data_IF_270710581374
#
_entry.id   IF_270710581374
#
_cell.length_a   1.000
_cell.length_b   1.000
_cell.length_c   1.000
_cell.angle_alpha   90.00
_cell.angle_beta   90.00
_cell.angle_gamma   90.00
#
_symmetry.space_group_name_H-M   'P 1'
#
loop_
_entity.id
_entity.type
_entity.pdbx_description
1 polymer ?
#
# COMPACT_ATOMS: atom_id res chain seq x y z
N UNK A 1 27.18 -10.42 -19.69
CA UNK A 1 25.74 -9.39 -20.74
C UNK A 1 24.53 -10.05 -20.92
N UNK A 2 23.21 -9.60 -21.08
CA UNK A 2 21.86 -9.92 -21.01
C UNK A 2 21.73 -9.68 -21.51
N UNK A 3 20.54 -10.50 -22.69
CA UNK A 3 19.41 -10.13 -23.90
C UNK A 3 17.83 -10.01 -23.21
N UNK A 4 17.52 -8.54 -23.54
CA UNK A 4 16.07 -8.67 -23.09
C UNK A 4 15.21 -7.97 -24.24
N UNK A 5 14.26 -8.69 -24.20
CA UNK A 5 13.00 -9.08 -25.07
C UNK A 5 12.16 -7.77 -24.81
N UNK A 6 12.59 -6.61 -24.42
CA UNK A 6 12.03 -5.28 -23.96
C UNK A 6 11.59 -4.46 -25.21
N UNK A 7 10.85 -4.05 -25.60
CA UNK A 7 10.38 -3.05 -26.91
C UNK A 7 9.98 -1.59 -25.83
N UNK A 8 9.97 -0.50 -26.55
CA UNK A 8 9.51 1.15 -26.34
C UNK A 8 8.18 1.15 -26.10
N UNK A 9 7.70 -0.06 -27.03
CA UNK A 9 6.03 0.54 -27.16
C UNK A 9 5.42 -0.41 -26.34
N UNK A 10 5.68 -1.03 -24.78
CA UNK A 10 5.19 -1.70 -24.29
C UNK A 10 4.70 -0.86 -22.97
N UNK A 11 5.32 0.19 -22.85
CA UNK A 11 4.99 1.53 -21.75
C UNK A 11 5.52 2.62 -21.83
N UNK A 12 5.04 3.53 -21.49
CA UNK A 12 5.77 5.10 -21.22
C UNK A 12 7.26 4.74 -20.31
N UNK A 13 7.30 3.77 -18.98
CA UNK A 13 8.34 3.37 -18.35
C UNK A 13 9.57 3.13 -19.33
N UNK A 14 8.87 2.19 -20.36
CA UNK A 14 10.38 1.10 -20.86
C UNK A 14 10.19 2.26 -22.75
N UNK A 15 9.55 3.36 -22.58
CA UNK A 15 10.14 3.73 -24.10
C UNK A 15 11.40 5.17 -23.70
N UNK A 16 11.40 5.11 -22.48
CA UNK A 16 12.69 5.44 -22.01
C UNK A 16 14.30 4.85 -22.02
N UNK A 17 13.85 3.53 -22.13
CA UNK A 17 14.90 2.41 -22.21
C UNK A 17 16.01 2.71 -23.44
N UNK A 18 17.29 2.47 -23.17
CA UNK A 18 18.37 2.59 -24.76
C UNK A 18 19.18 1.27 -25.03
N UNK A 19 18.97 0.76 -26.05
CA UNK A 19 19.01 -0.42 -26.88
C UNK A 19 20.28 -1.50 -26.03
N UNK A 20 21.13 -0.39 -25.47
CA UNK A 20 22.78 -0.65 -24.52
C UNK A 20 22.61 0.03 -23.31
N UNK A 21 22.59 -0.46 -22.00
CA UNK A 21 22.87 0.18 -20.80
C UNK A 21 23.47 -0.76 -19.68
N UNK A 22 23.89 -0.18 -18.82
CA UNK A 22 24.52 -0.60 -17.40
C UNK A 22 22.88 -1.34 -16.74
N UNK A 23 23.31 -2.14 -15.99
CA UNK A 23 22.09 -2.80 -14.83
C UNK A 23 22.37 -1.90 -14.24
N UNK A 24 20.58 -0.97 -13.57
CA UNK A 24 20.44 -0.27 -12.28
C UNK A 24 20.44 -1.11 -10.60
N UNK A 25 20.71 -2.89 -11.16
CA UNK A 25 20.33 -3.24 -10.02
C UNK A 25 21.63 -4.68 -9.75
N UNK A 26 22.32 -4.90 -11.12
CA UNK A 26 23.43 -5.61 -10.42
C UNK A 26 25.00 -5.05 -10.87
N UNK A 27 25.57 -4.86 -10.50
CA UNK A 27 27.14 -4.30 -10.72
C UNK A 27 27.65 -5.04 -11.98
N UNK A 28 28.38 -4.57 -12.82
CA UNK A 28 28.74 -5.02 -13.93
C UNK A 28 28.41 -5.57 -15.23
N UNK A 29 26.58 -6.14 -14.96
CA UNK A 29 25.91 -6.03 -15.88
C UNK A 29 25.50 -5.28 -17.08
N UNK A 30 25.69 -5.68 -18.67
CA UNK A 30 25.73 -4.97 -19.43
C UNK A 30 24.24 -5.62 -20.16
N UNK A 31 23.31 -4.41 -20.44
CA UNK A 31 21.90 -5.07 -21.04
C UNK A 31 21.66 -4.57 -22.35
N UNK A 32 21.72 -5.33 -23.27
CA UNK A 32 21.12 -5.27 -24.45
C UNK A 32 19.79 -5.53 -24.97
N UNK A 33 18.78 -5.17 -25.42
CA UNK A 33 17.51 -5.08 -25.97
C UNK A 33 17.51 -5.28 -27.56
N UNK A 34 17.52 -6.42 -28.09
CA UNK A 34 17.80 -5.81 -29.60
C UNK A 34 16.84 -5.59 -30.05
N UNK A 35 15.02 -6.06 -29.75
CA UNK A 35 14.31 -5.55 -30.38
C UNK A 35 13.66 -4.10 -29.83
N UNK A 36 14.32 -3.43 -29.25
CA UNK A 36 13.61 -1.93 -28.18
C UNK A 36 12.70 -1.35 -29.30
N UNK A 37 13.00 -1.23 -30.34
CA UNK A 37 12.44 -0.86 -31.26
C UNK A 37 11.26 -1.30 -32.76
N UNK A 38 11.06 -2.57 -31.86
CA UNK A 38 10.09 -3.15 -32.78
C UNK A 38 8.83 -2.81 -32.50
N UNK A 39 7.27 -2.87 -33.18
CA UNK A 39 6.01 -2.76 -32.68
C UNK A 39 5.48 -4.12 -32.67
N UNK A 40 4.28 -4.30 -31.99
CA UNK A 40 3.84 -5.44 -31.60
C UNK A 40 3.43 -6.54 -33.27
N UNK A 41 3.23 -5.45 -34.58
CA UNK A 41 3.09 -6.01 -35.87
C UNK A 41 4.78 -6.90 -35.85
N UNK A 42 5.89 -5.94 -35.73
CA UNK A 42 7.06 -6.56 -36.33
C UNK A 42 7.21 -7.89 -35.64
N UNK A 43 6.64 -8.13 -33.69
CA UNK A 43 6.86 -9.37 -33.44
C UNK A 43 6.12 -10.39 -34.23
N UNK A 44 4.42 -10.36 -34.07
CA UNK A 44 3.91 -11.33 -35.07
C UNK A 44 4.02 -11.36 -36.80
N UNK A 45 4.74 -10.09 -37.14
CA UNK A 45 5.75 -10.52 -38.73
C UNK A 45 6.16 -11.76 -38.59
N UNK A 46 7.17 -11.72 -37.50
CA UNK A 46 8.46 -12.77 -37.25
C UNK A 46 7.95 -13.83 -37.39
N UNK A 47 7.56 -14.16 -35.77
CA UNK A 47 6.76 -14.93 -35.42
C UNK A 47 6.09 -15.89 -36.31
N UNK A 48 5.01 -15.57 -36.99
CA UNK A 48 4.37 -15.89 -38.47
C UNK A 48 5.51 -16.61 -39.48
N UNK A 49 6.36 -15.81 -39.77
CA UNK A 49 7.18 -15.57 -41.49
C UNK A 49 7.86 -16.87 -40.57
N UNK A 50 8.60 -16.79 -39.55
CA UNK A 50 9.82 -18.12 -39.09
C UNK A 50 9.23 -19.08 -38.44
N UNK A 51 7.53 -19.08 -38.32
CA UNK A 51 7.05 -20.40 -37.76
C UNK A 51 7.93 -20.97 -36.02
N UNK A 52 8.25 -19.71 -35.59
CA UNK A 52 8.08 -19.96 -34.22
C UNK A 52 6.99 -20.41 -33.25
N UNK A 53 7.08 -21.23 -32.77
CA UNK A 53 5.96 -21.70 -32.13
C UNK A 53 5.86 -20.42 -30.61
N UNK A 54 4.53 -20.58 -30.55
CA UNK A 54 3.81 -19.38 -29.42
C UNK A 54 2.81 -20.07 -28.44
N UNK A 55 2.75 -19.09 -26.74
CA UNK A 55 2.06 -19.79 -26.41
C UNK A 55 0.25 -19.66 -26.96
N UNK A 56 -0.61 -20.86 -26.77
CA UNK A 56 -2.09 -20.88 -26.98
C UNK A 56 -2.99 -20.03 -26.63
N UNK A 57 -2.52 -19.57 -25.19
CA UNK A 57 -3.27 -18.51 -25.56
C UNK A 57 -3.42 -17.17 -26.24
N UNK A 58 -2.55 -16.59 -26.75
CA UNK A 58 -2.81 -15.95 -28.10
C UNK A 58 -3.81 -16.64 -29.12
N UNK A 59 -3.76 -17.65 -29.45
CA UNK A 59 -4.89 -18.25 -30.50
C UNK A 59 -6.16 -18.27 -29.63
N UNK A 60 -6.76 -18.28 -28.43
CA UNK A 60 -7.35 -18.49 -27.95
C UNK A 60 -8.15 -16.31 -27.34
N UNK A 61 -7.43 -15.59 -28.01
CA UNK A 61 -7.99 -14.24 -28.19
C UNK A 61 -7.18 -13.38 -26.52
N UNK A 62 -6.07 -13.99 -26.14
CA UNK A 62 -5.43 -13.18 -24.69
C UNK A 62 -4.44 -12.53 -26.09
N UNK A 63 -4.96 -11.45 -25.08
CA UNK A 63 -3.65 -9.59 -25.70
C UNK A 63 -2.41 -9.92 -25.19
N UNK A 64 -2.59 -10.40 -23.88
CA UNK A 64 -1.51 -10.45 -23.46
C UNK A 64 -1.52 -12.07 -22.67
N UNK A 65 -0.41 -13.15 -22.63
CA UNK A 65 -0.31 -13.78 -21.83
C UNK A 65 0.71 -14.04 -20.37
N UNK A 66 0.09 -14.09 -19.26
CA UNK A 66 0.52 -13.89 -17.75
C UNK A 66 -0.27 -14.79 -16.95
N UNK A 67 0.27 -14.40 -16.08
CA UNK A 67 -0.77 -15.60 -14.44
C UNK A 67 -2.21 -15.15 -14.93
N UNK A 68 -3.39 -16.40 -14.97
CA UNK A 68 -4.69 -15.97 -15.76
C UNK A 68 -5.49 -15.47 -14.61
N UNK A 69 -5.11 -16.00 -12.97
CA UNK A 69 -6.09 -14.83 -11.66
C UNK A 69 -5.30 -13.33 -11.46
N UNK A 70 -4.08 -12.72 -12.00
CA UNK A 70 -3.17 -11.74 -12.39
C UNK A 70 -4.47 -10.22 -11.95
N UNK A 71 -4.38 -9.64 -10.49
CA UNK A 71 -4.84 -8.65 -10.24
C UNK A 71 -5.10 -7.54 -11.54
N UNK A 72 -3.80 -7.16 -12.28
CA UNK A 72 -3.35 -7.11 -13.28
C UNK A 72 -4.24 -7.01 -14.78
N UNK A 73 -4.45 -8.00 -14.90
CA UNK A 73 -5.42 -8.51 -16.12
C UNK A 73 -6.55 -7.60 -16.59
N UNK A 74 -7.07 -7.15 -17.77
CA UNK A 74 -8.18 -6.66 -18.28
C UNK A 74 -9.11 -7.16 -18.51
N UNK A 75 -10.16 -6.48 -18.45
CA UNK A 75 -11.44 -7.23 -18.03
C UNK A 75 -11.63 -8.38 -19.00
N UNK A 76 -11.42 -8.19 -20.78
CA UNK A 76 -11.45 -8.84 -21.67
C UNK A 76 -10.39 -10.42 -21.15
N UNK A 77 -9.03 -10.18 -20.56
CA UNK A 77 -8.66 -11.65 -20.02
C UNK A 77 -9.12 -12.11 -19.16
N UNK A 78 -10.06 -11.64 -17.80
CA UNK A 78 -10.80 -12.29 -17.78
C UNK A 78 -12.08 -12.78 -17.93
N UNK A 79 -12.39 -12.25 -18.99
CA UNK A 79 -13.53 -13.03 -19.40
C UNK A 79 -13.14 -14.35 -19.60
N UNK A 80 -12.59 -14.02 -20.78
CA UNK A 80 -11.46 -15.24 -21.16
C UNK A 80 -10.82 -16.30 -20.49
N UNK A 81 -10.58 -15.72 -19.73
CA UNK A 81 -10.35 -16.96 -18.21
C UNK A 81 -11.53 -17.64 -17.34
N UNK A 82 -12.86 -16.85 -17.48
CA UNK A 82 -13.98 -17.31 -17.15
C UNK A 82 -14.49 -18.69 -18.21
N UNK A 83 -14.05 -18.15 -19.60
CA UNK A 83 -14.94 -19.42 -20.98
C UNK A 83 -13.80 -20.06 -20.76
N UNK A 84 -12.04 -20.25 -20.89
CA UNK A 84 -11.00 -21.11 -21.11
C UNK A 84 -10.99 -22.20 -19.64
N UNK A 85 -11.21 -21.41 -18.61
CA UNK A 85 -10.37 -22.02 -17.34
C UNK A 85 -11.65 -21.78 -16.21
N UNK A 86 -13.10 -22.24 -16.81
CA UNK A 86 -14.29 -21.87 -15.64
C UNK A 86 -13.92 -22.81 -14.31
N UNK A 87 -13.57 -24.20 -14.08
CA UNK A 87 -14.09 -24.43 -12.72
C UNK A 87 -12.53 -23.83 -11.91
N UNK A 88 -11.25 -23.33 -12.43
CA UNK A 88 -10.44 -22.85 -12.46
C UNK A 88 -10.39 -21.36 -11.78
N UNK A 89 -11.19 -20.67 -12.44
CA UNK A 89 -12.09 -19.03 -12.63
C UNK A 89 -13.16 -19.15 -11.28
N UNK A 90 -13.61 -20.02 -10.88
CA UNK A 90 -14.60 -20.45 -9.99
C UNK A 90 -14.75 -20.55 -8.50
N UNK A 91 -12.97 -21.14 -8.72
CA UNK A 91 -12.21 -21.52 -7.55
C UNK A 91 -11.76 -20.48 -6.90
N UNK A 92 -11.13 -19.93 -7.82
CA UNK A 92 -10.89 -18.84 -7.42
C UNK A 92 -11.47 -17.68 -6.63
N UNK A 93 -12.17 -17.20 -7.72
CA UNK A 93 -13.82 -16.50 -6.86
C UNK A 93 -14.35 -16.63 -5.76
N UNK A 94 -14.67 -18.11 -5.36
CA UNK A 94 -14.87 -18.60 -4.37
C UNK A 94 -14.01 -18.03 -3.02
N UNK A 95 -12.73 -18.37 -3.50
CA UNK A 95 -11.75 -17.93 -2.08
C UNK A 95 -11.38 -16.86 -2.06
N UNK A 96 -11.75 -15.87 -3.27
CA UNK A 96 -11.37 -14.46 -2.92
C UNK A 96 -12.62 -13.76 -2.00
N UNK A 97 -14.11 -14.44 -2.22
CA UNK A 97 -15.29 -14.24 -1.33
C UNK A 97 -15.32 -14.23 0.17
N UNK A 98 -14.94 -15.65 0.26
CA UNK A 98 -14.01 -16.09 2.14
C UNK A 98 -13.10 -14.88 2.24
N UNK A 99 -11.96 -14.91 2.13
CA UNK A 99 -11.15 -13.86 2.42
C UNK A 99 -12.07 -12.43 2.70
N UNK A 100 -12.74 -11.57 1.26
CA UNK A 100 -13.54 -10.43 1.43
C UNK A 100 -14.32 -10.69 2.78
N UNK A 101 -15.09 -12.18 2.93
CA UNK A 101 -15.64 -12.33 4.22
C UNK A 101 -15.20 -12.18 5.42
N UNK A 102 -14.15 -12.46 5.52
CA UNK A 102 -12.75 -13.00 6.92
C UNK A 102 -12.84 -11.73 6.81
N UNK A 103 -12.52 -10.31 6.28
CA UNK A 103 -11.80 -8.98 6.60
C UNK A 103 -12.90 -8.07 6.30
N UNK A 104 -14.49 -8.49 7.05
CA UNK A 104 -15.47 -7.68 7.03
C UNK A 104 -16.00 -6.74 5.91
N UNK A 105 -16.06 -7.35 4.83
CA UNK A 105 -16.79 -6.89 3.39
C UNK A 105 -18.30 -7.27 3.46
N UNK A 106 -18.62 -6.18 3.48
CA UNK A 106 -20.63 -6.29 4.00
C UNK A 106 -21.21 -6.89 2.42
N UNK A 107 -20.42 -6.67 1.16
CA UNK A 107 -21.24 -7.37 0.35
C UNK A 107 -19.77 -8.04 -0.15
N UNK A 108 -19.30 -8.99 -0.14
CA UNK A 108 -17.71 -10.04 -0.36
C UNK A 108 -18.24 -10.33 -2.11
N UNK A 109 -19.54 -10.57 -2.20
CA UNK A 109 -19.68 -11.33 -3.81
C UNK A 109 -19.17 -9.77 -4.80
N UNK A 110 -20.27 -8.73 -4.09
CA UNK A 110 -19.77 -7.79 -5.30
C UNK A 110 -19.41 -6.97 -4.68
N UNK A 111 -17.96 -7.03 -3.50
CA UNK A 111 -16.22 -6.35 -3.49
C UNK A 111 -15.87 -7.56 -5.08
N UNK A 112 -15.75 -8.62 -5.10
CA UNK A 112 -15.36 -9.35 -5.84
C UNK A 112 -15.46 -9.31 -6.99
N UNK A 113 -16.64 -9.51 -7.43
CA UNK A 113 -17.32 -9.09 -8.82
C UNK A 113 -17.05 -8.08 -9.55
N UNK A 114 -17.42 -7.02 -8.77
CA UNK A 114 -16.68 -5.20 -9.26
C UNK A 114 -15.48 -5.54 -9.32
N UNK A 115 -14.70 -6.06 -9.04
CA UNK A 115 -13.03 -5.94 -9.11
C UNK A 115 -12.02 -5.15 -8.06
N UNK A 116 -13.21 -4.78 -6.92
CA UNK A 116 -12.40 -3.79 -5.67
C UNK A 116 -11.45 -4.73 -5.26
N UNK A 117 -11.19 -5.76 -5.35
CA UNK A 117 -9.90 -6.72 -4.64
C UNK A 117 -9.06 -6.16 -5.28
N UNK A 118 -8.72 -5.84 -6.65
CA UNK A 118 -8.04 -5.42 -7.60
C UNK A 118 -7.56 -3.53 -7.14
N UNK A 119 -7.92 -2.81 -6.26
CA UNK A 119 -7.56 -1.85 -6.04
C UNK A 119 -6.19 -1.42 -5.88
N UNK A 120 -5.04 -2.45 -5.65
CA UNK A 120 -3.88 -1.94 -5.58
C UNK A 120 -3.42 -1.94 -6.86
N UNK A 121 -3.84 -2.39 -7.50
CA UNK A 121 -3.14 -2.90 -9.00
C UNK A 121 -3.72 -1.90 -9.89
N UNK A 122 -5.09 -1.29 -10.05
CA UNK A 122 -6.16 -0.32 -10.67
C UNK A 122 -6.92 -0.60 -10.95
N UNK A 123 -8.23 -0.62 -11.66
CA UNK A 123 -9.24 -0.87 -12.47
C UNK A 123 -10.36 -0.48 -11.39
N UNK A 124 -11.33 -1.26 -11.11
CA UNK A 124 -12.72 -1.26 -10.10
C UNK A 124 -12.02 -0.64 -8.58
N UNK A 125 -10.91 -1.67 -8.15
CA UNK A 125 -10.92 -1.19 -7.61
C UNK A 125 -9.74 -0.24 -6.59
N UNK A 126 -9.20 1.00 -7.24
CA UNK A 126 -9.45 2.52 -6.76
C UNK A 126 -10.56 3.07 -7.10
N UNK A 127 -11.58 2.72 -7.33
CA UNK A 127 -12.95 3.32 -7.47
C UNK A 127 -13.16 2.88 -6.21
N UNK A 128 -12.69 1.64 -5.33
CA UNK A 128 -13.18 1.06 -4.12
C UNK A 128 -12.50 2.14 -3.08
N UNK A 129 -10.71 2.11 -2.90
CA UNK A 129 -10.21 2.88 -2.64
C UNK A 129 -10.13 4.53 -2.30
N UNK A 130 -10.81 5.06 -2.92
CA UNK A 130 -11.18 6.34 -3.32
C UNK A 130 -12.34 6.45 -2.72
N UNK A 131 -13.15 5.43 -2.05
CA UNK A 131 -13.90 5.46 -1.22
C UNK A 131 -13.86 5.50 0.48
N UNK A 132 -12.63 5.22 0.69
CA UNK A 132 -11.86 4.58 1.45
C UNK A 132 -10.55 5.90 1.96
N UNK A 133 -11.31 7.30 1.74
CA UNK A 133 -10.02 8.21 1.35
C UNK A 133 -10.54 8.91 3.18
N UNK A 134 -8.89 9.00 3.65
CA UNK A 134 -8.23 9.42 4.96
C UNK A 134 -8.00 11.13 4.19
N UNK A 135 -8.77 12.44 4.71
CA UNK A 135 -8.35 13.73 4.58
C UNK A 135 -7.75 14.54 5.47
N UNK A 136 -6.84 15.02 4.91
CA UNK A 136 -5.94 16.11 6.01
C UNK A 136 -5.76 17.71 5.58
N UNK A 137 -5.97 18.23 6.45
CA UNK A 137 -5.41 19.80 6.40
C UNK A 137 -4.18 20.29 7.23
N UNK A 138 -3.40 20.81 6.54
CA UNK A 138 -2.35 21.45 7.31
C UNK A 138 -2.88 22.65 8.00
N UNK A 139 -2.54 22.48 9.63
CA UNK A 139 -2.88 23.58 10.64
C UNK A 139 -2.48 24.87 9.77
N UNK A 140 -3.17 25.99 10.12
CA UNK A 140 -2.98 27.41 9.44
C UNK A 140 -2.00 28.11 10.65
N UNK A 141 -2.48 27.41 12.26
CA UNK A 141 -1.66 27.99 13.35
C UNK A 141 -0.61 27.97 13.42
N UNK A 142 -0.38 26.40 13.53
CA UNK A 142 0.87 25.47 14.14
C UNK A 142 1.71 25.04 13.05
N UNK A 143 3.03 25.21 12.92
CA UNK A 143 3.80 24.54 12.23
C UNK A 143 4.00 22.98 11.91
N UNK A 144 4.40 22.28 11.17
CA UNK A 144 4.68 21.06 11.03
C UNK A 144 3.39 19.89 11.94
N UNK A 145 2.12 20.67 11.47
CA UNK A 145 1.04 20.38 12.27
C UNK A 145 -0.28 20.05 11.44
N UNK A 146 -0.82 18.72 11.61
CA UNK A 146 -1.43 17.76 10.41
C UNK A 146 -2.92 17.82 10.74
N UNK A 147 -4.42 18.23 10.49
CA UNK A 147 -5.62 17.87 10.85
C UNK A 147 -5.68 16.81 9.99
N UNK A 148 -6.49 15.39 10.45
CA UNK A 148 -6.51 14.25 9.77
C UNK A 148 -8.20 13.54 10.42
N UNK A 149 -9.09 13.57 8.89
CA UNK A 149 -10.46 12.95 9.38
C UNK A 149 -10.42 11.93 8.88
N UNK A 150 -10.26 10.82 9.79
CA UNK A 150 -10.16 9.38 9.68
C UNK A 150 -11.55 8.72 9.97
N UNK A 151 -11.99 7.74 8.90
CA UNK A 151 -13.37 6.72 8.45
C UNK A 151 -13.53 6.43 9.75
N UNK A 152 -12.59 5.50 10.22
CA UNK A 152 -12.47 4.55 11.88
C UNK A 152 -12.69 5.48 13.23
N UNK A 153 -13.08 5.61 14.13
CA UNK A 153 -13.42 6.36 15.38
C UNK A 153 -11.93 6.05 15.94
N UNK A 154 -11.47 6.75 16.83
CA UNK A 154 -10.26 6.55 17.54
C UNK A 154 -10.37 5.74 18.21
N UNK A 155 -9.82 4.55 18.32
CA UNK A 155 -9.25 3.96 19.83
C UNK A 155 -8.14 3.50 20.23
N UNK A 156 -7.78 2.78 21.51
CA UNK A 156 -6.46 2.57 22.03
C UNK A 156 -5.43 1.82 20.63
N UNK A 157 -6.56 1.40 19.92
CA UNK A 157 -5.08 0.38 18.52
C UNK A 157 -4.45 1.56 18.01
N UNK A 158 -5.30 2.82 17.95
CA UNK A 158 -4.50 4.02 16.91
C UNK A 158 -3.23 4.86 17.81
N UNK A 159 -3.35 4.76 18.64
CA UNK A 159 -2.44 5.14 20.14
C UNK A 159 -1.28 3.82 19.59
N UNK A 160 -1.06 2.67 19.56
CA UNK A 160 -0.43 1.38 20.19
C UNK A 160 0.33 1.58 18.37
N UNK A 161 -0.25 1.80 17.56
CA UNK A 161 0.63 1.94 16.28
C UNK A 161 1.91 3.19 16.19
N UNK A 162 1.49 3.80 17.18
CA UNK A 162 2.73 5.19 17.34
C UNK A 162 3.69 4.67 18.38
N UNK A 163 3.93 3.77 19.17
CA UNK A 163 4.61 3.01 19.32
C UNK A 163 6.41 3.00 18.81
N UNK A 164 6.16 2.89 17.62
CA UNK A 164 7.67 2.43 16.69
C UNK A 164 8.04 3.74 16.43
N UNK A 165 7.12 5.14 17.03
CA UNK A 165 7.96 6.33 16.89
C UNK A 165 8.61 6.99 18.10
N UNK A 166 8.43 6.55 19.44
CA UNK A 166 8.70 6.45 20.52
C UNK A 166 7.56 6.35 22.14
N UNK A 167 8.03 6.46 22.85
CA UNK A 167 7.31 6.02 24.48
C UNK A 167 5.96 6.73 24.48
N UNK A 168 4.56 6.38 24.80
CA UNK A 168 3.51 7.20 24.61
C UNK A 168 3.24 7.14 26.15
N UNK A 169 2.89 8.79 26.23
CA UNK A 169 2.79 9.40 27.59
C UNK A 169 1.22 9.94 27.24
N UNK A 170 0.36 9.24 28.35
CA UNK A 170 -1.36 9.54 28.62
C UNK A 170 -1.23 10.92 29.55
N UNK A 171 -0.10 10.80 30.80
CA UNK A 171 -0.58 11.81 31.53
C UNK A 171 -0.18 13.22 31.35
N UNK A 172 0.54 13.54 30.62
CA UNK A 172 1.31 14.82 30.40
C UNK A 172 0.78 15.71 29.79
N UNK A 173 -0.59 14.81 28.99
CA UNK A 173 -1.69 15.84 27.89
C UNK A 173 -2.98 16.38 28.84
N UNK A 174 -3.72 17.09 28.05
CA UNK A 174 -5.02 17.53 28.30
C UNK A 174 -6.11 16.51 27.95
N UNK A 175 -6.56 15.57 28.97
CA UNK A 175 -7.34 14.56 28.89
C UNK A 175 -8.44 14.75 28.09
N UNK A 176 -8.96 16.16 28.07
CA UNK A 176 -10.34 16.99 27.75
C UNK A 176 -9.97 16.80 26.02
N UNK A 177 -8.91 16.82 25.32
CA UNK A 177 -8.36 17.05 24.22
C UNK A 177 -7.52 15.94 23.92
N UNK A 178 -8.07 14.69 24.52
CA UNK A 178 -7.35 13.65 24.28
C UNK A 178 -5.82 13.71 23.59
N UNK A 179 -4.84 14.53 24.28
CA UNK A 179 -3.82 14.86 24.28
C UNK A 179 -2.86 13.49 24.49
N UNK A 180 -1.87 13.05 23.34
CA UNK A 180 -1.45 12.08 24.11
C UNK A 180 0.26 12.31 23.54
N UNK A 181 1.59 12.21 24.08
CA UNK A 181 2.51 12.73 23.64
C UNK A 181 3.71 11.28 23.06
N UNK A 182 4.63 11.77 22.56
CA UNK A 182 5.51 10.37 21.61
C UNK A 182 6.65 11.20 22.05
N UNK A 183 7.21 10.23 23.25
CA UNK A 183 8.57 10.70 23.77
C UNK A 183 9.87 10.13 23.28
N UNK A 184 10.96 10.77 23.02
CA UNK A 184 12.21 9.92 22.54
C UNK A 184 12.95 9.23 24.11
N UNK A 185 13.93 8.46 23.87
CA UNK A 185 14.66 8.01 25.03
C UNK A 185 15.16 9.12 26.20
N UNK A 186 15.23 10.44 25.50
CA UNK A 186 15.56 11.32 26.38
C UNK A 186 14.09 12.10 26.74
N UNK A 187 13.25 11.40 27.00
CA UNK A 187 12.01 11.88 27.65
C UNK A 187 11.42 13.54 26.81
N UNK A 188 11.79 13.71 25.85
CA UNK A 188 12.12 14.84 24.74
C UNK A 188 10.44 14.68 24.10
N UNK A 189 9.81 15.37 23.62
CA UNK A 189 8.40 15.45 23.07
C UNK A 189 8.69 15.14 21.37
N UNK A 190 8.44 14.74 20.51
CA UNK A 190 8.87 13.65 19.23
C UNK A 190 7.13 14.22 18.38
N UNK A 191 6.08 13.96 19.15
CA UNK A 191 4.65 14.09 18.59
C UNK A 191 4.25 14.28 19.74
N UNK A 192 2.98 15.39 19.11
CA UNK A 192 1.73 15.56 20.08
C UNK A 192 0.75 14.76 18.78
N UNK A 193 -0.12 13.98 19.73
CA UNK A 193 -1.37 13.55 18.83
C UNK A 193 -2.47 14.52 19.66
N UNK A 194 -3.59 14.49 19.11
CA UNK A 194 -4.85 15.38 19.87
C UNK A 194 -5.97 14.46 19.05
N UNK A 195 -6.62 13.42 20.09
CA UNK A 195 -7.86 12.86 19.17
C UNK A 195 -8.45 12.30 20.85
N UNK A 196 -9.77 12.27 20.36
CA UNK A 196 -10.60 11.99 21.53
C UNK A 196 -10.91 10.17 21.01
N UNK A 197 -11.32 9.37 21.96
CA UNK A 197 -11.59 7.98 21.98
C UNK A 197 -13.26 8.29 21.16
N UNK A 198 -13.48 7.26 20.04
CA UNK A 198 -14.81 7.54 19.94
C UNK A 198 -15.02 8.65 18.54
N UNK A 199 -13.77 9.67 18.28
CA UNK A 199 -14.13 10.40 17.52
C UNK A 199 -13.37 10.18 16.50
N UNK A 200 -13.51 11.01 14.83
CA UNK A 200 -12.41 10.71 13.63
C UNK A 200 -11.79 11.42 13.77
N UNK A 201 -11.35 13.08 14.04
CA UNK A 201 -10.80 13.91 14.23
C UNK A 201 -9.63 13.54 14.93
N UNK A 202 -7.98 13.22 14.26
CA UNK A 202 -6.72 13.31 14.97
C UNK A 202 -6.41 14.50 14.13
N UNK A 203 -5.57 15.39 14.86
CA UNK A 203 -4.21 16.13 14.84
C UNK A 203 -3.23 16.02 15.95
N UNK A 204 -1.70 15.78 14.47
CA UNK A 204 -0.33 15.16 14.57
C UNK A 204 0.24 16.94 14.63
N UNK A 205 0.96 17.02 15.67
CA UNK A 205 2.24 18.01 15.82
C UNK A 205 3.33 17.34 15.12
N UNK A 206 4.31 17.23 13.98
CA UNK A 206 5.66 16.51 14.54
C UNK A 206 6.31 17.39 15.10
N UNK A 207 7.40 17.51 16.35
CA UNK A 207 8.00 18.60 16.96
C UNK A 207 9.35 17.98 16.59
N UNK A 208 9.93 16.96 16.34
CA UNK A 208 11.10 16.25 15.84
C UNK A 208 10.95 15.43 14.70
N UNK A 209 11.98 15.48 13.64
CA UNK A 209 11.41 14.69 12.50
C UNK A 209 11.97 13.42 12.36
N UNK A 210 13.28 13.07 13.31
CA UNK A 210 13.87 11.75 12.88
C UNK A 210 13.41 10.80 14.24
N UNK A 211 12.46 10.62 13.54
CA UNK A 211 11.38 9.59 13.95
C UNK A 211 11.18 8.06 13.30
N UNK A 212 11.12 6.97 13.66
CA UNK A 212 11.17 5.28 13.10
C UNK A 212 12.13 5.83 12.21
N UNK A 213 13.46 6.33 11.73
CA UNK A 213 14.05 6.63 10.77
C UNK A 213 13.41 7.31 9.62
N UNK A 214 13.12 8.58 9.91
CA UNK A 214 12.63 9.61 8.90
C UNK A 214 13.90 10.49 9.36
N UNK A 215 14.27 11.50 8.28
CA UNK A 215 15.35 11.87 7.87
C UNK A 215 14.75 13.88 7.96
N UNK A 216 13.86 13.82 7.63
CA UNK A 216 12.99 14.81 7.48
C UNK A 216 11.74 15.17 7.51
N UNK A 217 11.05 16.13 7.49
CA UNK A 217 9.87 16.67 7.53
C UNK A 217 8.62 15.69 6.59
N UNK A 218 9.03 15.76 5.45
CA UNK A 218 8.23 14.58 4.42
C UNK A 218 7.93 13.09 4.94
N UNK A 219 9.33 12.97 5.20
CA UNK A 219 9.57 11.46 5.50
C UNK A 219 8.51 10.87 6.85
N UNK A 220 8.83 11.79 7.83
CA UNK A 220 8.23 11.65 8.88
C UNK A 220 6.45 11.96 8.95
N UNK A 221 6.30 12.57 7.76
CA UNK A 221 4.53 12.88 7.79
C UNK A 221 4.45 11.36 6.69
N UNK A 222 5.10 10.67 5.96
CA UNK A 222 4.96 9.86 5.20
C UNK A 222 4.68 8.41 6.34
N UNK A 223 5.76 8.44 7.54
CA UNK A 223 5.74 7.70 8.29
C UNK A 223 4.18 7.38 8.76
N UNK A 224 4.07 8.96 9.18
CA UNK A 224 2.50 8.64 10.15
C UNK A 224 1.65 8.06 9.30
N UNK A 225 1.42 8.92 7.81
CA UNK A 225 0.51 8.25 6.98
C UNK A 225 0.59 6.99 7.07
N UNK A 226 1.71 6.17 6.70
CA UNK A 226 1.61 4.64 6.70
C UNK A 226 0.97 4.08 8.32
N UNK A 227 1.45 4.58 9.19
CA UNK A 227 0.45 4.08 10.63
C UNK A 227 -1.22 4.85 10.22
N UNK A 228 -1.57 5.72 10.13
CA UNK A 228 -3.09 5.94 9.90
C UNK A 228 -3.43 5.16 9.06
N UNK A 229 -2.70 4.13 7.69
CA UNK A 229 -3.39 3.55 7.09
C UNK A 229 -3.72 1.80 7.34
N UNK A 230 -2.73 1.81 8.05
CA UNK A 230 -2.82 0.35 8.90
C UNK A 230 -3.73 0.25 10.04
N UNK A 231 -3.99 1.75 10.74
CA UNK A 231 -5.37 2.07 11.79
C UNK A 231 -6.60 1.39 10.76
N UNK A 232 -6.58 2.58 9.48
CA UNK A 232 -7.85 2.09 8.54
C UNK A 232 -8.48 0.93 8.04
N UNK A 233 -7.18 0.56 7.43
CA UNK A 233 -7.75 -1.03 6.30
C UNK A 233 -6.46 -1.60 6.76
N UNK A 234 -6.12 -2.51 7.82
CA UNK A 234 -5.19 -3.54 8.46
C UNK A 234 -5.84 -5.01 7.91
N UNK A 235 -5.19 -5.69 6.92
CA UNK A 235 -5.82 -7.06 6.41
C UNK A 235 -5.20 -8.22 7.05
N UNK A 236 -4.29 -7.56 7.92
CA UNK A 236 -3.78 -9.10 9.37
C UNK A 236 -2.76 -9.94 8.34
N UNK A 237 -2.33 -9.14 6.90
CA UNK A 237 -1.10 -9.90 6.21
C UNK A 237 0.63 -9.90 7.08
N UNK A 238 0.74 -9.89 8.20
CA UNK A 238 1.46 -10.28 9.00
C UNK A 238 3.10 -9.96 8.77
N UNK A 239 3.17 -8.88 7.55
CA UNK A 239 4.08 -8.30 6.74
C UNK A 239 5.23 -7.23 7.86
N UNK A 240 4.69 -6.25 8.61
CA UNK A 240 5.01 -5.93 9.68
C UNK A 240 5.62 -6.62 10.98
N UNK A 241 5.65 -7.76 11.10
CA UNK A 241 5.53 -8.61 12.36
C UNK A 241 6.56 -9.31 11.19
N UNK A 242 6.79 -9.94 10.67
CA UNK A 242 7.33 -10.62 9.89
C UNK A 242 8.96 -10.01 9.84
N UNK A 243 9.00 -8.33 9.30
CA UNK A 243 10.02 -7.88 9.10
C UNK A 243 10.94 -7.16 10.38
N UNK A 244 10.31 -7.47 11.67
CA UNK A 244 10.70 -6.81 12.98
C UNK A 244 11.89 -8.10 13.56
N UNK A 245 13.08 -7.33 13.48
CA UNK A 245 14.46 -8.30 13.70
C UNK A 245 14.15 -8.50 15.82
N UNK A 246 13.66 -7.82 16.21
CA UNK A 246 13.48 -7.93 17.68
C UNK A 246 12.37 -8.32 18.05
N UNK A 247 11.52 -8.94 17.53
CA UNK A 247 9.77 -9.49 17.98
C UNK A 247 9.25 -8.89 18.71
N UNK A 248 9.47 -7.46 18.52
CA UNK A 248 8.51 -6.55 19.60
C UNK A 248 7.55 -6.35 19.11
N UNK A 249 7.24 -7.07 17.87
CA UNK A 249 5.75 -6.30 17.10
C UNK A 249 4.68 -7.96 17.26
N UNK A 250 3.53 -8.10 17.67
CA UNK A 250 2.98 -9.02 17.20
C UNK A 250 1.37 -8.72 16.89
N UNK A 251 0.72 -9.12 15.91
CA UNK A 251 -0.69 -8.78 14.74
C UNK A 251 -1.60 -10.23 16.01
N UNK A 252 -2.32 -9.89 16.41
CA UNK A 252 -3.64 -10.89 16.62
C UNK A 252 -4.81 -10.50 15.50
N UNK A 253 -5.87 -11.69 15.78
CA UNK A 253 -7.02 -11.28 15.46
C UNK A 253 -7.68 -11.51 16.90
N UNK A 254 -8.95 -10.55 17.37
CA UNK A 254 -9.50 -10.35 18.04
C UNK A 254 -10.80 -11.52 18.25
N UNK A 255 -11.64 -11.71 19.24
CA UNK A 255 -12.85 -12.25 19.39
C UNK A 255 -13.71 -12.08 18.02
N UNK A 256 -13.90 -10.83 17.80
CA UNK A 256 -14.87 -10.00 17.28
C UNK A 256 -14.23 -9.61 15.85
N UNK A 257 -12.77 -10.38 15.54
CA UNK A 257 -12.71 -10.53 13.89
C UNK A 257 -11.72 -9.04 13.61
N UNK A 258 -11.43 -8.32 14.68
CA UNK A 258 -10.72 -7.17 14.73
C UNK A 258 -9.12 -6.96 14.79
N UNK A 259 -7.71 -6.56 13.69
CA UNK A 259 -6.59 -6.91 13.94
C UNK A 259 -6.45 -5.82 15.22
N UNK A 260 -5.42 -6.69 15.99
CA UNK A 260 -5.26 -5.86 16.91
C UNK A 260 -3.80 -5.60 16.79
N UNK A 261 -3.17 -4.95 17.24
CA UNK A 261 -1.72 -4.68 17.48
C UNK A 261 -0.64 -4.43 18.90
N UNK A 262 0.21 -5.52 18.87
CA UNK A 262 0.73 -5.01 20.28
C UNK A 262 2.20 -4.84 19.72
N UNK A 263 3.21 -3.84 20.66
CA UNK A 263 4.03 -3.46 20.35
C UNK A 263 5.02 -3.59 22.04
N UNK A 264 5.66 -4.28 22.04
CA UNK A 264 6.64 -4.63 23.34
C UNK A 264 7.63 -2.96 23.07
N UNK A 265 7.57 -1.89 24.51
CA UNK A 265 8.40 -0.80 24.77
C UNK A 265 9.71 -1.31 24.47
N UNK A 266 9.67 -2.94 25.66
CA UNK A 266 11.19 -3.15 25.92
C UNK A 266 12.09 -3.85 24.69
N UNK A 267 11.45 -4.56 23.76
CA UNK A 267 12.11 -5.06 22.66
C UNK A 267 12.12 -4.28 21.54
N UNK A 268 11.18 -2.85 21.51
CA UNK A 268 11.06 -2.00 20.20
C UNK A 268 12.52 -1.23 20.24
N UNK A 269 13.04 -1.06 18.90
CA UNK A 269 14.40 -0.01 19.03
C UNK A 269 14.15 0.70 18.17
N UNK A 270 12.79 1.30 17.90
CA UNK A 270 12.03 2.39 17.43
C UNK A 270 12.89 2.53 15.84
N UNK A 271 13.12 1.24 15.14
CA UNK A 271 14.09 1.15 13.79
C UNK A 271 13.27 1.89 12.67
N UNK A 272 11.83 1.90 13.02
CA UNK A 272 10.45 1.76 11.76
C UNK A 272 10.89 1.25 10.71
N UNK A 273 11.49 -0.13 10.89
CA UNK A 273 11.31 -1.12 9.77
C UNK A 273 9.81 -1.90 9.97
N UNK A 274 9.36 -2.02 10.62
CA UNK A 274 7.43 -2.18 10.34
C UNK A 274 6.56 -1.01 10.17
N UNK A 275 7.19 0.02 9.52
CA UNK A 275 6.61 0.99 9.23
C UNK A 275 6.91 1.37 7.98
N UNK A 276 7.96 1.29 7.67
CA UNK A 276 8.72 1.09 6.18
C UNK A 276 8.68 0.36 5.31
N UNK A 277 8.15 -0.92 6.00
CA UNK A 277 8.90 -2.28 4.58
C UNK A 277 8.00 -1.59 3.19
N UNK A 278 9.06 -2.26 2.33
CA UNK A 278 8.25 -2.19 0.62
C UNK A 278 8.56 -0.25 0.27
N UNK A 279 9.68 0.09 0.94
CA UNK A 279 10.17 1.36 0.70
C UNK A 279 9.09 2.52 0.81
N UNK A 280 8.03 2.16 1.01
CA UNK A 280 6.63 3.06 0.66
C UNK A 280 5.74 3.08 2.32
N UNK A 281 6.19 2.28 2.93
CA UNK A 281 5.30 1.66 3.95
C UNK A 281 4.36 0.64 4.10
N UNK A 282 3.05 0.49 5.03
CA UNK A 282 2.25 -0.17 5.36
C UNK A 282 1.56 -0.40 3.16
N UNK A 283 1.43 -1.69 3.09
CA UNK A 283 1.37 -2.07 1.57
C UNK A 283 -0.33 -1.68 1.50
N UNK A 284 -1.05 -1.56 2.30
CA UNK A 284 -2.35 -1.03 1.94
C UNK A 284 -2.08 0.69 1.32
N UNK A 285 -0.98 1.08 1.71
CA UNK A 285 -1.34 2.52 1.70
C UNK A 285 -1.06 3.05 0.17
N UNK A 286 -0.70 2.12 -0.62
CA UNK A 286 -1.11 1.88 -2.07
C UNK A 286 -2.81 1.58 -2.67
N UNK A 287 -3.58 1.68 -1.70
CA UNK A 287 -4.92 1.53 -2.05
C UNK A 287 -5.42 3.15 -1.27
N UNK A 288 -5.34 2.85 0.09
CA UNK A 288 -5.90 4.22 0.70
C UNK A 288 -5.21 5.33 0.51
N UNK A 289 -6.24 6.16 -0.60
CA UNK A 289 -6.04 7.54 -0.91
C UNK A 289 -6.32 8.37 0.71
N UNK A 290 -5.12 9.26 0.87
CA UNK A 290 -4.86 10.50 1.91
C UNK A 290 -4.94 11.74 1.12
N UNK A 291 -5.60 12.27 0.73
CA UNK A 291 -5.78 13.64 0.16
C UNK A 291 -5.80 14.76 0.96
N UNK A 292 -5.06 15.56 0.52
CA UNK A 292 -5.16 17.23 0.84
C UNK A 292 -6.76 17.55 0.37
N UNK A 293 -7.65 18.03 1.48
CA UNK A 293 -8.59 18.62 1.21
C UNK A 293 -8.34 20.40 0.87
N UNK A 294 -8.81 20.57 -0.42
CA UNK A 294 -8.52 21.64 -1.03
C UNK A 294 -9.15 22.56 0.15
N UNK A 295 -9.04 23.86 0.34
CA UNK A 295 -9.76 24.98 1.10
C UNK A 295 -10.16 25.59 -0.05
N UNK A 296 -11.49 25.23 -0.05
CA UNK A 296 -12.57 26.07 -1.15
C UNK A 296 -12.40 27.94 -0.30
N UNK A 297 -11.39 28.20 -1.45
CA UNK A 297 -11.58 30.35 -1.38
C UNK A 297 -12.84 30.25 -1.18
N UNK A 298 -13.67 30.32 -0.29
CA UNK A 298 -14.77 32.01 0.27
C UNK A 298 -14.56 32.77 -0.44
N UNK A 299 -15.09 32.62 -1.51
CA UNK A 299 -15.45 34.18 -1.69
C UNK A 299 -16.71 34.62 -1.60
#
# INVERSE_FOLDING_TARGET
MTFYGIRRSESVSRSKYERESDSPKITKQRIISPIIDWMDFDIWLYILTTGIDFNDAYRLGYARVGCWCCPNNSGWSEFLSKVHMHEQSKHFREMLIDFATSIGKEDAEVYVDDGYWKARQGGNGVAYAQKSVVSFTPCATEENTFNYELQRPISEQLYELFRPFGYLNFDMGNTRLGEVFVLDKREQIVLKLQGRIGTTNLRVTILKTEIAGAKDLKTAEERIKCQLTKYQMCMGCLACESVCRFNALSIRENKDGEIEYHISDEKCKRCGECVNHFTAGCYMRKVLAIKRQRTEDKE
#
